data_IF_174231434210
#
_entry.id   IF_174231434210
#
_cell.length_a   1.000
_cell.length_b   1.000
_cell.length_c   1.000
_cell.angle_alpha   90.00
_cell.angle_beta   90.00
_cell.angle_gamma   90.00
#
_symmetry.space_group_name_H-M   'P 1'
#
loop_
_entity.id
_entity.type
_entity.pdbx_description
1 polymer ?
#
# COMPACT_ATOMS: atom_id res chain seq x y z
N UNK A 1 28.71 1.36 -51.76
CA UNK A 1 29.56 0.24 -51.71
C UNK A 1 29.27 -0.23 -50.22
N UNK A 2 29.17 -1.52 -49.32
CA UNK A 2 28.65 -1.71 -48.53
C UNK A 2 30.05 -2.21 -47.90
N UNK A 3 30.47 -2.52 -47.05
CA UNK A 3 31.15 -3.42 -46.06
C UNK A 3 31.80 -2.62 -44.88
N UNK A 4 31.61 -3.38 -43.43
CA UNK A 4 30.98 -4.27 -42.63
C UNK A 4 31.86 -3.78 -41.44
N UNK A 5 31.47 -4.59 -40.70
CA UNK A 5 31.66 -5.10 -38.89
C UNK A 5 33.25 -4.51 -38.17
N UNK A 6 32.94 -4.29 -36.97
CA UNK A 6 31.89 -4.73 -35.74
C UNK A 6 33.15 -4.60 -34.64
N UNK A 7 32.59 -4.24 -33.35
CA UNK A 7 33.48 -5.19 -32.29
C UNK A 7 32.97 -4.35 -30.69
N UNK A 8 32.50 -5.33 -30.19
CA UNK A 8 31.75 -5.86 -29.09
C UNK A 8 32.40 -5.00 -28.04
N UNK A 9 32.00 -4.04 -27.03
CA UNK A 9 32.56 -3.25 -25.56
C UNK A 9 31.73 -2.95 -24.29
N UNK A 10 31.40 -4.15 -24.41
CA UNK A 10 30.85 -4.49 -22.66
C UNK A 10 31.58 -3.56 -21.83
N UNK A 11 31.03 -2.64 -21.45
CA UNK A 11 30.98 -2.40 -19.73
C UNK A 11 29.58 -1.78 -19.68
N UNK A 12 28.69 -2.74 -18.74
CA UNK A 12 27.31 -2.62 -17.78
C UNK A 12 27.80 -1.69 -16.82
N UNK A 13 26.76 -0.62 -16.83
CA UNK A 13 26.26 0.11 -15.99
C UNK A 13 24.70 -0.93 -15.95
N UNK A 14 24.14 -2.13 -15.35
CA UNK A 14 22.84 -2.14 -15.50
C UNK A 14 22.10 -1.10 -15.11
N UNK A 15 21.24 -0.72 -16.35
CA UNK A 15 20.07 0.47 -15.89
C UNK A 15 18.60 -0.80 -15.59
N UNK A 16 19.38 -1.09 -13.93
CA UNK A 16 17.98 -1.88 -13.21
C UNK A 16 17.13 -0.28 -13.47
N UNK A 17 16.23 -0.82 -14.03
CA UNK A 17 15.04 -0.31 -14.27
C UNK A 17 13.90 -0.94 -12.94
N UNK A 18 14.46 -0.58 -11.58
CA UNK A 18 13.49 -0.39 -10.81
C UNK A 18 12.84 0.63 -10.72
N UNK A 19 11.20 0.51 -11.44
CA UNK A 19 10.94 1.62 -11.94
C UNK A 19 10.06 2.55 -10.44
N UNK A 20 10.86 3.54 -10.82
CA UNK A 20 10.70 4.67 -9.37
C UNK A 20 9.16 5.28 -10.31
N UNK A 21 8.39 4.63 -9.73
CA UNK A 21 7.11 5.48 -9.77
C UNK A 21 6.62 6.22 -7.96
N UNK A 22 7.03 7.00 -8.37
CA UNK A 22 7.39 7.74 -6.59
C UNK A 22 6.13 8.39 -6.16
N UNK A 23 4.96 8.85 -6.98
CA UNK A 23 4.40 9.83 -6.68
C UNK A 23 2.78 9.78 -7.13
N UNK A 24 2.40 9.08 -8.07
CA UNK A 24 1.13 8.46 -8.56
C UNK A 24 0.63 7.20 -8.12
N UNK A 25 1.37 6.22 -7.66
CA UNK A 25 1.31 5.43 -6.51
C UNK A 25 1.02 5.72 -5.21
N UNK A 26 1.61 6.80 -4.93
CA UNK A 26 1.73 6.90 -3.41
C UNK A 26 0.68 7.50 -3.03
N UNK A 27 -0.12 8.67 -4.03
CA UNK A 27 -1.45 9.24 -3.75
C UNK A 27 -2.86 8.21 -4.17
N UNK A 28 -2.52 7.31 -4.91
CA UNK A 28 -3.79 5.92 -4.80
C UNK A 28 -3.42 4.79 -3.94
N UNK A 29 -2.62 4.79 -2.97
CA UNK A 29 -2.57 3.88 -1.86
C UNK A 29 -2.99 4.90 -0.99
N UNK A 30 -2.47 6.21 -0.52
CA UNK A 30 -3.52 6.97 0.21
C UNK A 30 -4.89 7.32 0.41
N UNK A 31 -5.10 7.01 -0.88
CA UNK A 31 -6.74 7.23 -1.73
C UNK A 31 -7.24 5.79 -0.72
N UNK A 32 -7.11 4.60 -0.78
CA UNK A 32 -7.51 3.15 -0.02
C UNK A 32 -7.35 3.38 1.14
N UNK A 33 -6.69 4.09 1.87
CA UNK A 33 -6.74 3.95 3.06
C UNK A 33 -7.47 5.16 3.69
N UNK A 34 -7.35 6.11 3.07
CA UNK A 34 -8.73 7.08 2.74
C UNK A 34 -9.86 6.53 3.08
N UNK A 35 -10.27 5.73 2.39
CA UNK A 35 -11.46 4.81 1.97
C UNK A 35 -11.32 4.03 2.89
N UNK A 36 -10.85 3.26 3.44
CA UNK A 36 -10.74 2.53 4.79
C UNK A 36 -10.77 3.18 5.85
N UNK A 37 -10.58 4.32 6.20
CA UNK A 37 -10.65 5.30 7.49
C UNK A 37 -12.17 5.95 7.64
N UNK A 38 -12.58 6.37 6.39
CA UNK A 38 -13.75 6.97 6.30
C UNK A 38 -15.04 6.31 6.54
N UNK A 39 -15.95 6.79 7.36
CA UNK A 39 -16.93 5.86 7.69
C UNK A 39 -18.02 5.95 6.62
N UNK A 40 -18.19 7.00 6.22
CA UNK A 40 -18.84 6.89 4.56
C UNK A 40 -18.62 6.51 3.76
N UNK A 41 -17.12 5.93 3.26
CA UNK A 41 -16.99 5.51 2.20
C UNK A 41 -17.91 4.82 1.87
N UNK A 42 -18.20 4.09 0.29
CA UNK A 42 -19.26 4.07 -0.46
C UNK A 42 -18.20 2.16 -0.77
N UNK A 43 -18.92 1.56 -0.38
CA UNK A 43 -18.72 -0.47 -0.84
C UNK A 43 -18.31 -1.08 0.71
N UNK A 44 -17.68 -2.24 0.57
CA UNK A 44 -17.90 -3.38 1.85
C UNK A 44 -17.02 -3.04 2.56
N UNK A 45 -17.10 -2.56 3.57
CA UNK A 45 -16.60 -2.29 4.79
C UNK A 45 -15.37 -3.04 4.80
N UNK A 46 -15.65 -4.26 4.55
CA UNK A 46 -14.13 -5.39 5.35
C UNK A 46 -13.28 -5.30 4.16
N UNK A 47 -13.94 -5.17 2.99
CA UNK A 47 -13.12 -4.92 1.37
C UNK A 47 -12.03 -4.01 1.62
N UNK A 48 -12.61 -2.66 2.15
CA UNK A 48 -11.88 -1.16 1.95
C UNK A 48 -11.03 -1.78 3.33
N UNK A 49 -10.86 -2.03 4.23
CA UNK A 49 -10.23 -2.03 5.55
C UNK A 49 -9.23 -3.06 4.75
N UNK A 50 -9.53 -4.11 4.03
CA UNK A 50 -8.10 -4.54 3.33
C UNK A 50 -7.44 -4.45 2.23
N UNK A 51 -8.18 -3.50 1.49
CA UNK A 51 -7.06 -2.66 0.51
C UNK A 51 -6.37 -1.78 1.33
N UNK A 52 -7.06 -1.11 2.42
CA UNK A 52 -6.31 -0.08 3.50
C UNK A 52 -5.37 -0.77 3.86
N UNK A 53 -5.29 -1.97 4.38
CA UNK A 53 -3.85 -2.48 5.08
C UNK A 53 -2.94 -2.73 4.29
N UNK A 54 -3.59 -3.39 2.84
CA UNK A 54 -2.42 -3.53 1.74
C UNK A 54 -1.62 -1.67 1.59
N UNK A 55 -2.42 -1.15 1.28
CA UNK A 55 -1.94 0.07 0.81
C UNK A 55 -0.69 0.63 2.02
N UNK A 56 -1.10 0.63 2.92
CA UNK A 56 -0.53 0.98 4.05
C UNK A 56 0.69 -0.23 4.36
N UNK A 57 1.06 -1.08 4.09
CA UNK A 57 2.18 -1.69 3.55
C UNK A 57 2.90 -1.94 2.29
N UNK A 58 2.31 -1.62 1.71
CA UNK A 58 2.72 -0.62 0.13
C UNK A 58 3.71 0.68 0.23
N UNK A 59 2.67 1.42 0.96
CA UNK A 59 3.61 2.83 1.76
C UNK A 59 4.36 2.63 2.30
N UNK A 60 4.71 1.95 3.32
CA UNK A 60 5.73 1.74 4.21
C UNK A 60 7.16 0.86 3.57
N UNK A 61 6.79 -0.29 2.84
CA UNK A 61 7.65 -0.63 1.85
C UNK A 61 8.37 0.36 0.70
N UNK A 62 7.58 1.59 0.15
CA UNK A 62 8.03 2.97 -0.04
C UNK A 62 8.74 3.88 1.16
N UNK A 63 8.45 3.67 2.58
CA UNK A 63 9.63 4.24 3.29
C UNK A 63 8.31 5.69 3.94
N UNK A 64 7.02 5.61 3.53
CA UNK A 64 6.19 6.03 4.67
C UNK A 64 5.85 4.96 5.79
N UNK A 65 5.76 5.51 6.98
CA UNK A 65 5.54 4.46 7.94
C UNK A 65 4.04 5.00 8.00
N UNK A 66 3.47 3.43 8.82
CA UNK A 66 2.21 2.93 9.22
C UNK A 66 1.03 4.51 9.38
N UNK A 67 2.02 5.02 10.54
CA UNK A 67 1.06 6.17 11.49
C UNK A 67 1.06 7.33 11.02
N UNK A 68 2.34 7.62 9.67
CA UNK A 68 2.52 9.01 8.84
C UNK A 68 1.44 8.60 7.43
N UNK A 69 1.48 7.75 6.74
CA UNK A 69 0.64 6.87 5.97
C UNK A 69 -0.77 7.47 6.46
N UNK A 70 -1.57 6.40 8.01
CA UNK A 70 -2.39 7.39 8.75
C UNK A 70 -2.52 8.60 8.69
N UNK A 71 -2.05 9.50 9.04
CA UNK A 71 -2.11 11.28 9.30
C UNK A 71 -1.96 11.81 7.76
N UNK A 72 -1.77 11.12 6.71
CA UNK A 72 -1.54 11.52 5.37
C UNK A 72 -3.05 11.19 4.59
N UNK A 73 -3.37 10.19 4.86
CA UNK A 73 -5.16 9.78 4.58
C UNK A 73 -5.86 10.92 4.95
N UNK A 74 -5.78 11.14 6.26
CA UNK A 74 -6.77 12.09 7.10
C UNK A 74 -6.74 13.31 6.73
N UNK A 75 -5.65 14.21 6.44
CA UNK A 75 -5.46 15.11 5.61
C UNK A 75 -5.65 15.33 4.49
N UNK A 76 -5.37 14.17 3.87
CA UNK A 76 -6.15 14.28 2.31
C UNK A 76 -7.30 14.08 1.81
N UNK A 77 -8.11 13.18 3.14
CA UNK A 77 -9.77 13.18 2.55
C UNK A 77 -10.58 14.36 3.45
N UNK A 78 -10.19 14.71 4.23
CA UNK A 78 -10.56 15.88 5.12
C UNK A 78 -11.28 15.53 6.22
N UNK A 79 -10.66 13.85 6.27
CA UNK A 79 -11.20 13.26 7.70
C UNK A 79 -11.20 13.46 8.88
N UNK A 80 -12.29 14.29 9.64
CA UNK A 80 -12.33 14.79 11.22
C UNK A 80 -13.27 14.01 12.06
N UNK A 81 -13.38 14.09 13.49
CA UNK A 81 -14.11 13.57 14.01
C UNK A 81 -14.02 12.01 14.82
N UNK A 82 -14.54 11.62 15.64
CA UNK A 82 -14.88 10.44 16.07
C UNK A 82 -14.77 9.41 15.60
N UNK A 83 -15.55 9.21 15.11
CA UNK A 83 -15.56 7.96 14.06
C UNK A 83 -14.76 7.32 13.42
N UNK A 84 -14.10 8.62 12.41
CA UNK A 84 -12.61 8.62 12.14
C UNK A 84 -11.25 8.21 12.42
N UNK A 85 -11.58 8.59 13.77
CA UNK A 85 -10.40 8.09 14.91
C UNK A 85 -10.63 6.64 15.37
N UNK A 86 -11.84 6.47 15.51
CA UNK A 86 -11.83 4.81 15.54
C UNK A 86 -11.60 4.37 14.39
N UNK A 87 -12.06 4.38 13.79
CA UNK A 87 -12.07 3.73 12.05
C UNK A 87 -10.15 3.41 12.06
N UNK A 88 -9.42 4.44 11.95
CA UNK A 88 -8.16 4.63 12.41
C UNK A 88 -7.46 4.17 13.53
N UNK A 89 -7.77 3.68 14.41
CA UNK A 89 -7.60 3.07 15.47
C UNK A 89 -7.76 1.63 15.36
N UNK A 90 -8.65 0.99 15.07
CA UNK A 90 -8.66 -0.06 14.66
C UNK A 90 -7.87 -0.88 13.33
N UNK A 91 -7.42 -0.14 12.55
CA UNK A 91 -7.21 -0.44 10.94
C UNK A 91 -5.27 -0.07 11.61
N UNK A 92 -5.05 0.56 12.47
CA UNK A 92 -3.70 0.37 12.93
C UNK A 92 -3.93 -0.68 14.16
N UNK A 93 -4.63 -1.05 14.95
CA UNK A 93 -4.58 -2.65 15.86
C UNK A 93 -4.14 -3.32 14.88
N UNK A 94 -5.09 -3.67 13.71
CA UNK A 94 -5.23 -4.39 13.11
C UNK A 94 -3.95 -4.92 11.94
N UNK A 95 -3.44 -4.06 11.75
CA UNK A 95 -1.57 -3.36 11.19
C UNK A 95 -0.80 -4.37 12.27
N UNK A 96 -1.06 -3.97 13.72
CA UNK A 96 0.05 -4.07 14.82
C UNK A 96 -0.10 -5.44 14.75
N UNK A 97 -1.11 -6.07 14.97
CA UNK A 97 -1.69 -7.68 15.48
C UNK A 97 -1.18 -8.48 14.02
N UNK A 98 -0.86 -8.32 12.86
CA UNK A 98 -0.43 -8.81 11.89
C UNK A 98 0.76 -7.92 10.75
N UNK A 99 1.60 -7.43 11.60
CA UNK A 99 2.81 -7.26 11.57
C UNK A 99 3.94 -8.01 10.43
N UNK A 100 4.33 -8.83 11.04
CA UNK A 100 4.85 -9.67 10.29
C UNK A 100 4.18 -10.29 8.96
N UNK A 101 3.00 -10.23 8.65
CA UNK A 101 2.59 -10.37 7.29
C UNK A 101 2.43 -9.44 6.44
N UNK A 102 2.46 -8.16 6.67
CA UNK A 102 1.92 -7.20 5.91
C UNK A 102 3.50 -6.89 5.21
N UNK A 103 4.40 -7.92 5.18
CA UNK A 103 5.59 -8.26 3.75
C UNK A 103 5.03 -9.97 3.25
N UNK A 104 4.59 -10.32 3.85
CA UNK A 104 4.01 -11.63 2.82
C UNK A 104 3.33 -11.44 1.70
N UNK A 105 4.28 -11.57 0.51
CA UNK A 105 3.51 -11.24 -0.97
C UNK A 105 1.78 -12.06 -1.26
N UNK A 106 1.62 -12.89 -0.74
CA UNK A 106 0.63 -13.88 -1.11
C UNK A 106 -0.37 -13.44 -0.01
N UNK A 107 0.18 -12.65 1.35
CA UNK A 107 -1.05 -11.76 1.93
C UNK A 107 -1.50 -10.65 1.58
N UNK A 108 -0.54 -10.31 1.10
CA UNK A 108 -0.39 -8.66 0.06
C UNK A 108 -1.62 -8.50 -0.56
N UNK A 109 -1.08 -9.52 -1.53
CA UNK A 109 -1.99 -9.77 -3.08
C UNK A 109 -4.03 -10.34 -2.58
N UNK A 110 -3.76 -11.07 -1.59
CA UNK A 110 -5.30 -11.03 -1.42
C UNK A 110 -5.83 -10.16 -1.04
N UNK A 111 -5.52 -8.99 0.02
CA UNK A 111 -5.85 -7.74 0.85
C UNK A 111 -5.59 -6.72 -0.46
N UNK A 112 -4.96 -6.52 -1.69
CA UNK A 112 -5.17 -5.85 -2.69
C UNK A 112 -6.43 -6.11 -3.54
N UNK A 113 -6.61 -7.46 -3.52
CA UNK A 113 -7.99 -7.70 -4.34
C UNK A 113 -8.81 -7.64 -2.91
N UNK A 114 -9.19 -7.36 -2.14
CA UNK A 114 -9.97 -7.02 -1.39
C UNK A 114 -10.65 -8.66 -0.40
N UNK A 115 -9.68 -9.79 -0.82
CA UNK A 115 -10.39 -10.95 -0.30
C UNK A 115 -9.50 -11.35 1.33
N UNK A 116 -9.72 -12.22 1.74
CA UNK A 116 -9.26 -12.05 2.75
C UNK A 116 -7.99 -13.42 2.88
N UNK A 117 -6.97 -12.95 2.99
CA UNK A 117 -5.64 -14.28 3.13
C UNK A 117 -6.33 -15.36 4.20
N UNK A 118 -5.35 -16.38 3.61
CA UNK A 118 -5.48 -17.82 4.41
C UNK A 118 -3.74 -17.81 4.94
N UNK A 119 -3.56 -17.76 5.75
CA UNK A 119 -4.21 -18.13 7.00
C UNK A 119 -5.40 -16.67 7.47
N UNK A 120 -6.40 -16.70 8.03
CA UNK A 120 -7.21 -15.14 7.95
C UNK A 120 -6.30 -14.38 8.90
N UNK A 121 -6.30 -12.93 8.77
CA UNK A 121 -6.16 -11.79 9.96
C UNK A 121 -6.33 -12.13 10.81
N UNK A 122 -5.51 -11.68 12.07
CA UNK A 122 -5.66 -11.24 13.57
C UNK A 122 -6.77 -9.99 13.44
N UNK A 123 -7.55 -10.15 14.71
CA UNK A 123 -8.36 -8.77 14.66
C UNK A 123 -8.43 -8.39 16.16
N UNK A 124 -8.38 -7.39 16.35
CA UNK A 124 -8.58 -6.73 17.75
C UNK A 124 -9.90 -6.99 18.13
#
# INVERSE_FOLDING_TARGET
MLVILGLFGIHGMAQTAGEAKPAADQGLLLQKVVDAINPEAAGDRKELIRKGLAAMADLNAAGTKPEQALGQAKSKGGLTGEKTEKMSKMLMEMWNLNTDRMSDPATLEALRAGKMPDPALQRP
#
